data_IF_173587055402
#
_entry.id   IF_173587055402
#
_cell.length_a   1.000
_cell.length_b   1.000
_cell.length_c   1.000
_cell.angle_alpha   90.00
_cell.angle_beta   90.00
_cell.angle_gamma   90.00
#
_symmetry.space_group_name_H-M   'P 1'
#
loop_
_entity.id
_entity.type
_entity.pdbx_description
1 polymer ?
#
# COMPACT_ATOMS: atom_id res chain seq x y z
N UNK A 1 15.62 4.78 -19.30
CA UNK A 1 16.69 4.26 -19.13
C UNK A 1 18.12 4.92 -19.09
N UNK A 2 18.64 5.38 -20.26
CA UNK A 2 19.58 6.02 -19.34
C UNK A 2 20.43 7.08 -18.81
N UNK A 3 19.26 7.82 -18.19
CA UNK A 3 19.29 9.03 -17.31
C UNK A 3 19.72 8.35 -15.25
N UNK A 4 19.14 7.05 -15.62
CA UNK A 4 19.21 6.58 -14.11
C UNK A 4 20.50 5.57 -13.59
N UNK A 5 21.16 5.24 -14.81
CA UNK A 5 22.75 5.22 -14.51
C UNK A 5 23.77 6.31 -14.51
N UNK A 6 23.57 7.00 -14.89
CA UNK A 6 24.27 8.20 -14.52
C UNK A 6 24.48 8.62 -13.36
N UNK A 7 23.50 8.61 -12.51
CA UNK A 7 23.34 8.94 -10.71
C UNK A 7 24.30 7.83 -10.06
N UNK A 8 24.26 6.75 -10.98
CA UNK A 8 25.64 5.94 -9.46
C UNK A 8 27.06 6.06 -10.37
N UNK A 9 27.25 6.35 -11.83
CA UNK A 9 28.03 6.56 -12.50
C UNK A 9 28.92 7.90 -12.53
N UNK A 10 28.48 8.78 -12.30
CA UNK A 10 28.72 10.32 -12.87
C UNK A 10 28.63 11.77 -11.71
N UNK A 11 27.50 10.91 -10.66
CA UNK A 11 27.19 12.06 -9.44
C UNK A 11 28.09 11.50 -8.23
N UNK A 12 28.78 13.06 -7.36
CA UNK A 12 29.60 12.64 -6.32
C UNK A 12 28.59 12.00 -5.09
N UNK A 13 29.02 11.37 -4.56
CA UNK A 13 28.03 10.63 -3.45
C UNK A 13 27.31 11.73 -2.97
N UNK A 14 27.43 12.73 -2.53
CA UNK A 14 26.32 13.38 -1.81
C UNK A 14 25.38 13.56 -2.52
N UNK A 15 25.32 14.15 -3.85
CA UNK A 15 24.40 14.46 -4.65
C UNK A 15 23.78 13.10 -5.50
N UNK A 16 24.44 11.81 -5.85
CA UNK A 16 23.84 10.42 -5.00
C UNK A 16 22.82 10.14 -4.28
N UNK A 17 23.02 10.75 -3.26
CA UNK A 17 22.51 10.13 -2.04
C UNK A 17 21.14 11.37 -1.94
N UNK A 18 21.08 12.53 -1.99
CA UNK A 18 20.28 13.57 -1.91
C UNK A 18 19.58 12.97 -2.76
N UNK A 19 19.53 12.30 -4.43
CA UNK A 19 18.40 12.24 -5.49
C UNK A 19 17.62 11.25 -5.23
N UNK A 20 18.35 9.81 -4.71
CA UNK A 20 17.90 8.88 -4.20
C UNK A 20 16.72 8.85 -2.89
N UNK A 21 17.41 9.62 -1.61
CA UNK A 21 17.22 9.47 -0.42
C UNK A 21 15.83 10.52 -0.29
N UNK A 22 15.73 11.77 -1.06
CA UNK A 22 14.50 13.07 -0.96
C UNK A 22 13.58 12.58 -1.59
N UNK A 23 13.18 11.80 -2.39
CA UNK A 23 11.80 11.20 -3.24
C UNK A 23 11.71 10.24 -2.35
N UNK A 24 12.23 9.31 -1.65
CA UNK A 24 12.13 8.32 -0.81
C UNK A 24 11.67 8.83 0.68
N UNK A 25 12.17 9.46 1.06
CA UNK A 25 11.55 10.42 2.50
C UNK A 25 10.68 11.15 1.83
N UNK A 26 10.19 11.94 0.74
CA UNK A 26 9.43 12.44 0.94
C UNK A 26 8.10 11.15 0.33
N UNK A 27 7.50 10.14 -0.03
CA UNK A 27 7.08 8.85 -0.43
C UNK A 27 6.83 8.33 1.25
N UNK A 28 7.52 8.45 1.61
CA UNK A 28 7.56 8.04 3.67
C UNK A 28 6.38 9.32 4.14
N UNK A 29 6.67 10.31 4.20
CA UNK A 29 6.27 11.55 4.84
C UNK A 29 5.00 11.29 4.19
N UNK A 30 4.00 11.05 2.86
CA UNK A 30 2.90 11.35 2.83
C UNK A 30 2.12 9.88 3.02
N UNK A 31 2.95 8.73 3.09
CA UNK A 31 2.24 7.70 3.90
C UNK A 31 2.04 7.52 5.20
N UNK A 32 2.97 8.76 6.18
CA UNK A 32 2.51 9.19 7.51
C UNK A 32 1.41 10.32 7.36
N UNK A 33 1.12 10.79 6.63
CA UNK A 33 -0.17 11.85 6.45
C UNK A 33 -1.64 10.71 6.09
N UNK A 34 -1.26 9.99 4.85
CA UNK A 34 -2.29 9.35 4.30
C UNK A 34 -2.95 8.38 5.98
N UNK A 35 -1.64 7.64 6.60
CA UNK A 35 -2.34 7.07 7.68
C UNK A 35 -2.85 7.97 8.48
N UNK A 36 -2.76 9.28 8.89
CA UNK A 36 -3.00 9.70 9.56
C UNK A 36 -4.71 10.17 9.35
N UNK A 37 -4.81 10.57 8.17
CA UNK A 37 -6.06 10.88 7.15
C UNK A 37 -7.22 9.99 7.50
N UNK A 38 -6.79 8.60 6.94
CA UNK A 38 -7.39 7.36 7.33
C UNK A 38 -8.02 7.47 9.04
N UNK A 39 -6.55 7.13 10.20
CA UNK A 39 -7.33 7.48 11.09
C UNK A 39 -8.31 8.53 11.85
N UNK A 40 -7.96 9.50 10.92
CA UNK A 40 -8.94 10.66 11.01
C UNK A 40 -10.46 10.77 11.03
N UNK A 41 -10.73 9.76 9.95
CA UNK A 41 -11.76 9.70 8.97
C UNK A 41 -12.68 8.93 9.68
N UNK A 42 -12.35 7.74 10.09
CA UNK A 42 -12.90 6.60 10.64
C UNK A 42 -12.95 7.41 12.48
N UNK A 43 -12.44 8.43 12.80
CA UNK A 43 -12.45 8.90 13.99
C UNK A 43 -13.71 9.80 13.91
N UNK A 44 -13.89 10.64 12.95
CA UNK A 44 -15.11 10.98 12.63
C UNK A 44 -16.25 10.27 12.37
N UNK A 45 -16.49 9.06 12.34
CA UNK A 45 -17.75 8.37 12.76
C UNK A 45 -18.33 8.75 14.13
N UNK A 46 -17.61 9.05 15.24
CA UNK A 46 -17.69 9.29 16.41
C UNK A 46 -17.81 7.21 17.50
N UNK A 47 -17.06 6.60 16.68
CA UNK A 47 -17.33 5.14 16.81
C UNK A 47 -16.22 4.58 17.71
N UNK A 48 -16.22 4.97 18.47
CA UNK A 48 -14.76 4.45 19.40
C UNK A 48 -14.31 2.86 18.85
N UNK A 49 -15.31 2.12 18.89
CA UNK A 49 -15.34 0.44 18.19
C UNK A 49 -14.48 0.42 16.87
N UNK A 50 -14.99 1.22 16.60
CA UNK A 50 -14.40 1.30 14.88
C UNK A 50 -13.01 1.43 14.81
N UNK A 51 -12.63 2.34 15.50
CA UNK A 51 -11.01 3.29 15.54
C UNK A 51 -9.93 2.25 16.52
N UNK A 52 -10.59 1.51 17.09
CA UNK A 52 -10.42 0.22 17.76
C UNK A 52 -10.19 -0.99 16.95
N UNK A 53 -11.06 -1.61 16.27
CA UNK A 53 -11.00 -2.41 15.18
C UNK A 53 -10.20 -2.09 14.32
N UNK A 54 -10.11 -0.91 13.43
CA UNK A 54 -8.93 -0.08 12.66
C UNK A 54 -7.60 -0.91 13.22
N UNK A 55 -7.14 -0.24 14.77
CA UNK A 55 -6.19 -0.21 15.33
C UNK A 55 -5.52 -1.77 15.49
N UNK A 56 -6.88 -2.61 15.83
CA UNK A 56 -6.39 -4.05 16.25
C UNK A 56 -6.14 -5.10 15.15
N UNK A 57 -6.66 -4.84 14.04
CA UNK A 57 -6.38 -4.93 12.35
C UNK A 57 -4.94 -4.78 11.98
N UNK A 58 -3.99 -3.29 12.37
CA UNK A 58 -3.07 -2.91 11.78
C UNK A 58 -1.98 -4.33 11.98
N UNK A 59 -1.64 -5.09 12.60
CA UNK A 59 -0.89 -5.74 12.88
C UNK A 59 -0.73 -6.86 11.51
N UNK A 60 -2.75 -7.08 11.46
CA UNK A 60 -2.38 -8.32 9.89
C UNK A 60 -2.68 -7.41 8.30
N UNK A 61 -2.63 -5.72 8.43
CA UNK A 61 -2.09 -5.22 7.47
C UNK A 61 -0.59 -5.21 7.11
N UNK A 62 0.00 -5.00 8.24
CA UNK A 62 1.44 -5.59 8.19
C UNK A 62 1.99 -6.74 7.53
N UNK A 63 1.60 -7.52 7.66
CA UNK A 63 2.02 -8.69 7.56
C UNK A 63 1.86 -8.74 5.41
N UNK A 64 0.62 -8.23 5.01
CA UNK A 64 0.64 -8.16 3.67
C UNK A 64 1.60 -6.88 3.42
N UNK A 65 2.45 -6.14 4.12
CA UNK A 65 3.81 -5.47 3.27
C UNK A 65 4.66 -5.96 3.78
N UNK A 66 4.70 -7.11 4.57
CA UNK A 66 5.87 -7.80 4.71
C UNK A 66 6.31 -8.68 3.57
N UNK A 67 4.95 -9.10 3.03
CA UNK A 67 4.86 -10.30 2.12
C UNK A 67 5.42 -9.33 1.03
N UNK A 68 4.96 -8.22 0.41
CA UNK A 68 5.16 -7.38 -0.84
C UNK A 68 6.80 -7.33 -0.75
N UNK A 69 7.11 -6.32 0.67
CA UNK A 69 8.81 -6.00 0.95
C UNK A 69 9.58 -7.34 0.68
N UNK A 70 9.24 -8.63 0.99
CA UNK A 70 10.07 -9.51 0.53
C UNK A 70 10.61 -9.91 -0.93
N UNK A 71 8.91 -10.03 -1.92
CA UNK A 71 10.04 -9.93 -3.12
C UNK A 71 10.12 -8.82 -3.57
N UNK A 72 10.00 -7.49 -2.73
CA UNK A 72 9.88 -6.29 -3.77
C UNK A 72 11.80 -5.74 -3.14
N UNK A 73 11.71 -6.26 -2.28
CA UNK A 73 13.57 -5.83 -1.52
C UNK A 73 14.44 -6.69 -2.05
N UNK A 74 13.97 -7.91 -2.12
CA UNK A 74 14.55 -9.20 -2.66
C UNK A 74 15.15 -9.01 -4.26
N UNK A 75 14.01 -8.94 -4.67
CA UNK A 75 13.84 -8.41 -6.08
C UNK A 75 14.40 -7.28 -6.97
N UNK A 76 14.46 -5.94 -5.85
CA UNK A 76 15.24 -4.76 -5.95
C UNK A 76 16.74 -5.21 -5.79
N UNK A 77 17.14 -5.72 -5.00
CA UNK A 77 18.62 -6.04 -4.91
C UNK A 77 19.10 -6.74 -6.25
N UNK A 78 18.52 -8.01 -6.72
CA UNK A 78 18.59 -8.64 -7.58
C UNK A 78 18.98 -8.00 -9.34
N UNK A 79 17.66 -7.26 -9.30
CA UNK A 79 17.71 -6.35 -10.59
C UNK A 79 18.85 -5.10 -10.26
N UNK A 80 18.82 -4.82 -9.46
CA UNK A 80 19.91 -3.52 -9.20
C UNK A 80 21.26 -4.37 -10.19
N UNK A 81 21.79 -5.48 -9.18
CA UNK A 81 22.74 -6.31 -9.72
C UNK A 81 22.83 -6.63 -11.00
N UNK A 82 22.30 -7.24 -11.58
CA UNK A 82 21.55 -7.53 -13.07
C UNK A 82 21.92 -6.81 -14.44
N UNK A 83 21.30 -5.35 -13.45
CA UNK A 83 21.32 -3.82 -14.42
C UNK A 83 22.71 -3.57 -14.47
N UNK A 84 23.68 -3.63 -13.62
CA UNK A 84 25.29 -3.53 -13.48
C UNK A 84 26.54 -3.94 -14.30
N UNK A 85 25.47 -5.62 -14.56
CA UNK A 85 26.26 -6.50 -15.12
C UNK A 85 25.59 -6.59 -16.82
N UNK A 86 24.84 -6.09 -16.75
CA UNK A 86 24.37 -5.74 -18.57
C UNK A 86 23.75 -6.85 -18.83
N UNK A 87 22.96 -7.28 -17.70
CA UNK A 87 22.08 -8.93 -17.91
C UNK A 87 20.59 -8.58 -18.25
N UNK A 88 20.15 -7.65 -19.43
CA UNK A 88 18.99 -7.34 -19.10
C UNK A 88 17.96 -8.20 -19.61
N UNK A 89 18.14 -9.76 -19.94
CA UNK A 89 17.50 -10.53 -19.91
C UNK A 89 16.86 -11.26 -18.65
N UNK A 90 17.94 -11.32 -17.68
CA UNK A 90 17.60 -11.82 -16.26
C UNK A 90 16.78 -10.39 -15.55
N UNK A 91 16.93 -9.23 -15.77
CA UNK A 91 15.96 -8.63 -15.47
C UNK A 91 14.44 -8.71 -15.26
N UNK A 92 13.99 -9.18 -16.10
CA UNK A 92 13.01 -9.48 -16.67
C UNK A 92 12.58 -10.96 -16.40
N UNK A 93 13.35 -11.87 -16.22
CA UNK A 93 12.98 -13.02 -15.57
C UNK A 93 13.00 -12.62 -13.76
N UNK A 94 13.77 -12.07 -13.17
CA UNK A 94 13.26 -11.45 -11.82
C UNK A 94 12.13 -11.06 -11.37
N UNK A 95 11.84 -9.92 -12.38
CA UNK A 95 10.75 -8.88 -12.40
C UNK A 95 9.38 -10.13 -12.14
N UNK A 96 9.19 -10.57 -13.52
CA UNK A 96 8.03 -11.79 -13.88
C UNK A 96 7.95 -12.72 -12.50
N UNK A 97 8.99 -13.23 -11.98
CA UNK A 97 9.22 -14.35 -11.08
C UNK A 97 8.21 -13.19 -9.83
N UNK A 98 9.00 -12.03 -9.19
CA UNK A 98 8.26 -11.11 -8.34
C UNK A 98 6.80 -11.36 -8.24
N UNK A 99 6.31 -10.46 -9.49
CA UNK A 99 5.38 -10.07 -9.76
C UNK A 99 4.51 -11.80 -10.00
N UNK A 100 4.69 -12.83 -10.13
CA UNK A 100 3.35 -13.88 -9.80
C UNK A 100 3.86 -14.51 -8.61
N UNK A 101 4.87 -14.00 -7.93
CA UNK A 101 4.76 -14.59 -6.70
C UNK A 101 4.17 -13.79 -5.52
N UNK A 102 3.91 -12.41 -5.93
CA UNK A 102 3.47 -11.22 -5.09
C UNK A 102 2.19 -11.89 -5.03
N UNK A 103 1.43 -11.82 -6.35
CA UNK A 103 0.03 -12.17 -6.43
C UNK A 103 -0.19 -13.56 -6.31
N UNK A 104 0.61 -14.64 -5.99
CA UNK A 104 0.33 -15.68 -5.71
C UNK A 104 0.01 -15.75 -4.47
N UNK A 105 1.06 -15.10 -3.88
CA UNK A 105 0.83 -14.68 -1.97
C UNK A 105 -0.17 -14.30 -1.53
N UNK A 106 -0.17 -13.25 -2.41
CA UNK A 106 -1.60 -12.20 -2.19
C UNK A 106 -2.83 -13.11 -1.88
N UNK A 107 -3.19 -13.79 -3.23
CA UNK A 107 -4.30 -14.60 -2.85
C UNK A 107 -4.59 -15.63 -2.13
N UNK A 108 -3.10 -16.28 -1.42
CA UNK A 108 -3.22 -17.02 -1.05
C UNK A 108 -2.79 -16.73 0.67
N UNK A 109 -3.23 -15.38 1.00
CA UNK A 109 -3.52 -14.73 2.17
C UNK A 109 -5.02 -14.14 2.29
N UNK A 110 -5.61 -13.44 1.06
CA UNK A 110 -6.98 -13.67 0.66
C UNK A 110 -7.43 -14.75 1.47
N UNK A 111 -7.19 -16.09 0.93
CA UNK A 111 -8.41 -17.55 1.25
C UNK A 111 -7.69 -17.46 3.01
N UNK A 112 -6.63 -17.67 3.11
CA UNK A 112 -6.12 -17.64 4.40
C UNK A 112 -7.00 -16.64 5.58
N UNK A 113 -6.81 -15.58 5.24
CA UNK A 113 -7.83 -14.66 6.40
C UNK A 113 -9.35 -14.59 5.97
N UNK A 114 -9.81 -14.81 4.87
CA UNK A 114 -11.20 -15.04 5.23
C UNK A 114 -11.87 -16.39 5.62
N UNK A 115 -11.08 -17.56 5.05
CA UNK A 115 -11.19 -18.55 6.13
C UNK A 115 -10.67 -18.76 7.64
N UNK A 116 -9.80 -18.22 8.03
CA UNK A 116 -9.33 -17.98 9.53
C UNK A 116 -9.79 -16.94 9.75
N UNK A 117 -11.08 -15.90 9.70
CA UNK A 117 -11.20 -14.24 10.03
C UNK A 117 -11.29 -14.69 11.62
N UNK A 118 -11.95 -15.30 11.93
CA UNK A 118 -12.16 -15.50 13.50
C UNK A 118 -11.29 -15.79 14.67
N UNK A 119 -11.05 -16.60 14.53
CA UNK A 119 -9.62 -17.37 14.84
C UNK A 119 -8.15 -16.17 14.58
N UNK A 120 -8.14 -15.43 13.94
CA UNK A 120 -7.27 -14.13 13.49
C UNK A 120 -7.60 -13.34 14.30
N UNK A 121 -8.30 -12.58 14.06
CA UNK A 121 -9.01 -11.73 15.03
C UNK A 121 -9.04 -11.64 16.08
N UNK A 122 -9.47 -12.98 16.93
CA UNK A 122 -9.14 -13.48 18.51
C UNK A 122 -7.68 -13.06 18.92
N UNK A 123 -6.92 -13.41 17.93
CA UNK A 123 -5.52 -13.60 18.60
C UNK A 123 -4.79 -12.43 18.41
N UNK A 124 -5.17 -11.64 17.54
CA UNK A 124 -4.94 -10.21 17.26
C UNK A 124 -5.42 -8.87 18.49
N UNK A 125 -6.02 -9.61 19.39
CA UNK A 125 -6.84 -8.86 20.11
C UNK A 125 -8.45 -8.03 20.19
N UNK A 126 -8.70 -8.93 19.11
CA UNK A 126 -10.12 -8.18 19.09
C UNK A 126 -11.24 -8.32 20.17
N UNK A 127 -11.79 -8.17 20.52
CA UNK A 127 -13.35 -7.90 21.74
C UNK A 127 -14.51 -8.73 20.98
N UNK A 128 -14.76 -8.86 21.64
CA UNK A 128 -16.91 -8.66 21.22
C UNK A 128 -17.24 -7.22 20.12
N UNK A 129 -17.22 -6.83 21.23
CA UNK A 129 -17.68 -4.96 20.64
C UNK A 129 -16.90 -4.92 19.55
N UNK A 130 -15.62 -4.86 18.81
CA UNK A 130 -14.56 -4.26 17.90
C UNK A 130 -14.92 -5.82 16.90
N UNK A 131 -15.28 -6.86 17.23
CA UNK A 131 -15.27 -8.35 15.90
C UNK A 131 -15.61 -7.84 14.60
N UNK A 132 -17.36 -7.23 14.98
CA UNK A 132 -18.08 -7.23 13.51
C UNK A 132 -16.89 -6.27 12.45
N UNK A 133 -16.95 -4.90 13.84
CA UNK A 133 -16.03 -3.74 12.63
C UNK A 133 -14.69 -4.56 12.08
N UNK A 134 -14.50 -5.00 13.21
CA UNK A 134 -12.38 -5.55 12.62
C UNK A 134 -12.49 -6.69 11.32
N UNK A 135 -13.64 -7.52 11.66
CA UNK A 135 -14.37 -8.64 10.53
C UNK A 135 -14.62 -7.89 8.91
N UNK A 136 -15.43 -6.83 9.10
CA UNK A 136 -15.58 -6.38 7.93
C UNK A 136 -14.08 -5.61 7.07
N UNK A 137 -13.83 -5.11 7.86
CA UNK A 137 -12.40 -4.21 7.48
C UNK A 137 -11.67 -5.68 7.28
N UNK A 138 -11.03 -5.98 7.46
CA UNK A 138 -10.16 -7.30 7.17
C UNK A 138 -10.52 -8.38 6.07
N UNK A 139 -12.25 -7.95 5.98
CA UNK A 139 -12.75 -8.83 4.96
C UNK A 139 -12.33 -8.40 3.43
N UNK A 140 -12.61 -6.85 3.61
CA UNK A 140 -12.05 -5.95 2.19
C UNK A 140 -10.74 -6.00 1.76
N UNK A 141 -9.65 -5.60 2.98
CA UNK A 141 -8.43 -5.89 2.96
C UNK A 141 -7.80 -7.26 2.57
N UNK A 142 -8.35 -8.36 3.16
CA UNK A 142 -8.01 -9.22 2.84
C UNK A 142 -8.41 -10.04 0.81
N UNK A 143 -9.21 -9.01 0.69
CA UNK A 143 -9.55 -9.88 -0.65
C UNK A 143 -8.76 -8.83 -1.62
N UNK A 144 -8.15 -7.10 -1.38
CA UNK A 144 -7.47 -6.26 -2.05
C UNK A 144 -5.70 -7.38 -1.65
N UNK A 145 -5.83 -8.04 -1.15
CA UNK A 145 -4.30 -8.09 -1.06
C UNK A 145 -3.04 -8.71 -1.87
N UNK A 146 -4.18 -9.07 -2.60
CA UNK A 146 -2.99 -8.99 -3.94
C UNK A 146 -2.88 -7.66 -4.96
N UNK A 147 -3.63 -6.86 -4.78
CA UNK A 147 -3.04 -5.60 -4.79
C UNK A 147 -2.27 -4.94 -4.15
N UNK A 148 -2.27 -5.05 -2.71
CA UNK A 148 -1.65 -4.41 -1.56
C UNK A 148 -0.06 -5.38 -1.54
N UNK A 149 0.07 -6.03 -1.69
CA UNK A 149 1.18 -7.12 -2.06
C UNK A 149 1.97 -6.78 -3.08
N UNK A 150 1.04 -6.75 -4.07
CA UNK A 150 1.91 -6.29 -5.48
C UNK A 150 2.47 -4.81 -5.68
N UNK A 151 1.67 -3.72 -4.98
CA UNK A 151 1.60 -2.66 -4.49
C UNK A 151 3.15 -2.32 -4.27
N UNK A 152 3.54 -2.82 -3.26
CA UNK A 152 4.78 -2.40 -2.55
C UNK A 152 5.62 -3.58 -2.82
N UNK A 153 5.81 -4.58 -3.64
CA UNK A 153 6.59 -5.60 -4.58
C UNK A 153 6.91 -4.44 -5.88
N UNK A 154 6.39 -3.66 -6.78
CA UNK A 154 6.23 -3.09 -7.50
C UNK A 154 7.27 -1.84 -7.00
N UNK A 155 6.64 -1.34 -6.46
CA UNK A 155 7.36 0.33 -5.49
C UNK A 155 8.91 0.15 -5.63
N UNK A 156 9.23 -1.41 -4.88
CA UNK A 156 10.71 -1.58 -4.43
C UNK A 156 11.32 -2.13 -5.85
N UNK A 157 11.01 -2.89 -6.75
CA UNK A 157 11.48 -2.78 -8.37
C UNK A 157 11.97 -2.11 -8.91
N UNK A 158 10.80 -1.31 -9.23
CA UNK A 158 10.94 0.35 -9.94
C UNK A 158 12.06 0.83 -8.99
N UNK A 159 12.51 0.73 -7.91
CA UNK A 159 13.64 1.52 -7.18
C UNK A 159 14.63 1.26 -7.84
N UNK A 160 14.81 -0.46 -7.69
CA UNK A 160 16.04 -1.07 -8.31
C UNK A 160 16.41 -0.78 -9.53
N UNK A 161 15.45 -0.50 -10.00
CA UNK A 161 15.62 0.20 -11.46
C UNK A 161 16.30 1.37 -11.40
N UNK A 162 16.49 2.42 -10.55
CA UNK A 162 17.11 3.47 -10.61
C UNK A 162 15.93 4.59 -10.84
N UNK A 163 14.47 4.17 -10.84
CA UNK A 163 13.27 4.84 -11.15
C UNK A 163 12.87 5.24 -9.32
N UNK A 164 13.38 5.87 -8.81
CA UNK A 164 12.81 5.98 -7.25
C UNK A 164 11.82 7.09 -7.44
N UNK A 165 12.19 8.20 -8.42
CA UNK A 165 10.95 9.49 -8.13
C UNK A 165 9.63 8.50 -8.85
N UNK A 166 9.23 7.42 -9.91
CA UNK A 166 8.50 6.74 -10.28
C UNK A 166 7.55 6.00 -9.53
N UNK A 167 8.50 5.40 -8.82
CA UNK A 167 7.64 4.47 -7.45
C UNK A 167 7.62 5.30 -6.77
N UNK A 168 7.78 6.53 -5.80
CA UNK A 168 7.18 7.58 -5.16
C UNK A 168 5.92 7.97 -5.89
N UNK A 169 6.04 8.49 -6.76
CA UNK A 169 4.94 9.06 -7.81
C UNK A 169 3.65 8.09 -7.61
N UNK A 170 4.36 6.64 -7.88
CA UNK A 170 3.13 5.56 -8.02
C UNK A 170 2.12 5.56 -6.75
N UNK A 171 3.01 5.51 -5.55
CA UNK A 171 2.62 4.97 -4.35
C UNK A 171 2.08 6.77 -3.78
N UNK A 172 2.53 7.96 -4.08
CA UNK A 172 1.68 9.15 -3.83
C UNK A 172 0.22 8.97 -4.65
N UNK A 173 0.33 8.57 -5.77
CA UNK A 173 -1.09 8.78 -6.87
C UNK A 173 -2.11 7.98 -5.65
N UNK A 174 -1.80 6.67 -5.63
CA UNK A 174 -2.46 5.46 -4.49
C UNK A 174 -3.01 6.05 -3.05
N UNK A 175 -2.12 6.69 -2.53
CA UNK A 175 -2.35 7.46 -1.35
C UNK A 175 -3.21 8.43 -1.38
N UNK A 176 -3.38 9.03 -2.36
CA UNK A 176 -4.14 10.76 -2.71
C UNK A 176 -5.63 10.30 -2.67
N UNK A 177 -5.85 9.16 -3.75
CA UNK A 177 -6.84 8.35 -4.27
C UNK A 177 -7.87 8.29 -3.06
N UNK A 178 -6.99 7.08 -2.17
CA UNK A 178 -7.38 6.62 -0.72
C UNK A 178 -7.63 7.86 -0.36
N UNK A 179 -7.25 8.86 0.30
CA UNK A 179 -7.50 9.77 0.86
C UNK A 179 -8.38 10.59 0.75
N UNK A 180 -8.48 10.91 -1.13
CA UNK A 180 -10.18 11.23 -1.48
C UNK A 180 -11.03 11.08 -1.58
N UNK A 181 -11.16 9.19 -1.48
CA UNK A 181 -12.91 8.46 -1.32
C UNK A 181 -12.62 8.35 0.29
N UNK A 182 -11.78 7.96 1.15
CA UNK A 182 -12.09 8.06 2.55
C UNK A 182 -13.30 8.27 2.78
N UNK A 183 -13.86 10.13 3.09
CA UNK A 183 -14.53 10.69 3.64
C UNK A 183 -15.89 10.28 2.46
N UNK A 184 -15.60 10.06 1.19
CA UNK A 184 -17.00 9.08 0.65
C UNK A 184 -17.45 7.93 0.99
N UNK A 185 -16.22 7.39 1.25
CA UNK A 185 -16.81 6.04 2.00
C UNK A 185 -17.08 5.80 2.98
N UNK A 186 -16.33 6.20 3.79
CA UNK A 186 -16.91 6.37 5.69
C UNK A 186 -17.56 7.01 6.15
N UNK A 187 -17.92 8.37 5.70
CA UNK A 187 -18.87 8.82 6.19
C UNK A 187 -20.27 8.77 5.77
N UNK A 188 -21.32 9.36 6.61
CA UNK A 188 -22.84 9.69 5.88
C UNK A 188 -23.21 10.60 5.22
N UNK A 189 -23.94 10.95 4.22
CA UNK A 189 -24.59 11.84 3.63
C UNK A 189 -25.12 12.84 5.22
N UNK A 190 -24.62 13.79 4.85
CA UNK A 190 -25.05 14.82 5.97
C UNK A 190 -24.42 14.92 6.98
N UNK A 191 -23.31 14.65 7.07
CA UNK A 191 -22.44 14.17 8.37
C UNK A 191 -21.12 15.65 8.14
N UNK A 192 -21.29 16.49 9.21
CA UNK A 192 -20.09 17.47 9.15
C UNK A 192 -18.94 17.26 9.21
N UNK A 193 -18.41 17.45 7.82
CA UNK A 193 -16.80 17.88 7.47
C UNK A 193 -16.02 18.83 7.42
N UNK A 194 -15.51 19.47 8.69
CA UNK A 194 -14.66 20.66 8.52
C UNK A 194 -15.82 21.78 8.88
N UNK A 195 -17.09 21.32 9.26
CA UNK A 195 -18.14 22.47 9.12
C UNK A 195 -19.23 22.20 7.97
N UNK A 196 -19.15 21.52 6.63
CA UNK A 196 -19.44 21.76 5.62
C UNK A 196 -20.50 19.75 5.78
N UNK A 197 -21.68 20.49 5.54
CA UNK A 197 -22.66 18.94 5.64
C UNK A 197 -22.05 18.34 4.09
N UNK A 198 -21.18 17.11 4.22
CA UNK A 198 -20.94 15.66 3.16
C UNK A 198 -22.31 16.01 2.24
N UNK A 199 -21.91 16.19 1.01
CA UNK A 199 -22.97 16.27 -0.07
C UNK A 199 -23.46 14.32 -0.42
N UNK A 200 -22.15 13.97 -0.34
CA UNK A 200 -22.39 12.37 -0.78
C UNK A 200 -21.54 11.88 0.16
N UNK A 201 -21.96 10.55 0.76
CA UNK A 201 -21.36 9.62 1.47
C UNK A 201 -22.33 8.02 1.32
N UNK A 202 -21.36 7.41 1.68
CA UNK A 202 -21.85 6.00 1.35
C UNK A 202 -22.12 5.01 3.05
N UNK A 203 -21.71 5.86 3.84
CA UNK A 203 -21.60 5.53 5.26
C UNK A 203 -21.08 3.84 5.84
N UNK A 204 -20.25 3.79 5.09
CA UNK A 204 -19.68 2.18 5.31
C UNK A 204 -18.69 1.93 6.54
N UNK A 205 -18.25 3.11 7.24
CA UNK A 205 -17.34 3.22 8.09
C UNK A 205 -16.11 2.73 7.59
N UNK A 206 -15.63 1.40 9.03
CA UNK A 206 -14.25 0.85 8.84
C UNK A 206 -14.38 0.08 7.05
N UNK A 207 -15.52 -0.27 6.91
CA UNK A 207 -15.55 -0.89 5.24
C UNK A 207 -15.21 -0.37 4.22
N UNK A 208 -15.44 1.34 4.72
CA UNK A 208 -15.27 2.05 3.53
C UNK A 208 -13.88 2.80 3.54
N UNK A 209 -13.36 2.65 4.95
CA UNK A 209 -12.04 3.16 5.01
C UNK A 209 -10.86 1.59 4.05
N UNK A 210 -11.28 0.43 4.36
CA UNK A 210 -10.93 -0.58 3.59
C UNK A 210 -11.12 -0.90 2.24
N UNK A 211 -11.91 0.23 1.71
CA UNK A 211 -12.72 -0.31 0.19
C UNK A 211 -11.51 0.81 -0.64
N UNK A 212 -11.10 1.99 0.05
CA UNK A 212 -10.12 2.92 -0.45
C UNK A 212 -9.12 3.01 -0.42
N UNK A 213 -8.77 2.37 0.54
CA UNK A 213 -7.47 1.35 1.38
C UNK A 213 -7.40 0.52 -0.18
N UNK A 214 -8.03 -0.23 -0.83
CA UNK A 214 -7.92 -1.25 -1.60
C UNK A 214 -7.57 -0.35 -3.23
N UNK A 215 -8.64 0.56 -3.20
CA UNK A 215 -8.46 1.31 -4.51
C UNK A 215 -7.49 2.04 -4.58
N UNK A 216 -6.94 2.26 -3.56
CA UNK A 216 -5.82 3.25 -4.12
C UNK A 216 -4.86 2.29 -4.01
N UNK A 217 -4.58 0.96 -4.07
CA UNK A 217 -3.42 0.62 -4.24
C UNK A 217 -3.40 -0.39 -5.25
N UNK A 218 -5.03 -0.40 -5.99
CA UNK A 218 -4.83 -0.77 -7.33
C UNK A 218 -4.84 0.35 -8.10
N UNK A 219 -4.67 1.69 -7.79
CA UNK A 219 -4.37 2.79 -8.92
C UNK A 219 -2.86 2.26 -8.67
N UNK A 220 -1.93 2.21 -7.31
CA UNK A 220 -0.51 2.53 -7.70
C UNK A 220 -0.23 1.45 -8.26
N UNK A 221 -0.53 0.11 -8.40
CA UNK A 221 -0.48 -1.24 -9.01
C UNK A 221 -0.41 -0.60 -10.18
N UNK A 222 -1.51 -0.20 -11.12
CA UNK A 222 -1.82 -0.22 -12.50
C UNK A 222 -0.87 0.96 -13.07
N UNK A 223 -0.86 2.08 -12.13
CA UNK A 223 0.35 3.31 -12.79
C UNK A 223 1.64 2.05 -12.96
N UNK A 224 2.40 1.88 -11.81
CA UNK A 224 3.55 1.08 -11.75
C UNK A 224 3.95 -0.09 -12.51
N UNK A 225 2.89 -0.55 -13.19
CA UNK A 225 2.85 -1.98 -14.04
C UNK A 225 2.89 -1.27 -15.48
N UNK A 226 2.44 0.02 -15.82
CA UNK A 226 2.31 0.87 -16.93
C UNK A 226 3.57 1.23 -17.25
N UNK A 227 4.21 1.47 -16.33
CA UNK A 227 5.64 2.23 -16.49
C UNK A 227 6.73 0.94 -16.79
N UNK A 228 6.54 0.20 -15.56
CA UNK A 228 7.83 -1.12 -15.39
C UNK A 228 7.58 -1.85 -16.71
N UNK A 229 6.73 -2.47 -17.54
CA UNK A 229 6.74 -2.65 -18.44
C UNK A 229 7.13 -1.87 -19.95
#
# INVERSE_FOLDING_TARGET
>A
MKDNTQVFESYSVPRAVRTLALPSMMGMLVNIVYNLADTFFVGQTGNANMVAAVSVTMPLFLLFIACGNLFGVGGCAFVSRSLGEGKTERVKTISSFCVYSAIGVGLVMTVLFLVFRKPVLYAVGASDATFAYAADYLKYVAIGSPFIVSSVMLGNLVRGEGAARVSMIGSIIGQVVNIVLDPIFILNKGDKFFGLAMPFGTGQGVAGAAIATVIGNVVSVVFLSLIHI
#
